data_IF_343470481126
#
_entry.id   IF_343470481126
#
_cell.length_a   1.000
_cell.length_b   1.000
_cell.length_c   1.000
_cell.angle_alpha   90.00
_cell.angle_beta   90.00
_cell.angle_gamma   90.00
#
_symmetry.space_group_name_H-M   'P 1'
#
loop_
_entity.id
_entity.type
_entity.pdbx_description
1 polymer ?
#
# COMPACT_ATOMS: atom_id res chain seq x y z
N UNK A 1 -11.14 8.10 15.17
CA UNK A 1 -11.68 8.17 16.47
C UNK A 1 -10.73 9.38 16.95
N UNK A 2 -9.25 8.68 17.86
CA UNK A 2 -8.63 9.67 18.58
C UNK A 2 -8.04 11.00 17.88
N UNK A 3 -8.08 11.51 16.81
CA UNK A 3 -8.01 12.45 15.80
C UNK A 3 -9.24 13.07 15.92
N UNK A 4 -10.34 12.95 16.03
CA UNK A 4 -11.65 13.41 15.91
C UNK A 4 -12.10 13.86 17.69
N UNK A 5 -11.77 13.13 18.37
CA UNK A 5 -12.31 13.25 19.63
C UNK A 5 -11.43 14.26 21.07
N UNK A 6 -9.71 14.14 20.63
CA UNK A 6 -9.04 14.18 21.76
C UNK A 6 -9.13 12.84 22.84
N UNK A 7 -10.00 11.94 22.74
CA UNK A 7 -10.08 11.21 23.92
C UNK A 7 -8.99 10.03 23.82
N UNK A 8 -8.03 10.00 25.13
CA UNK A 8 -6.86 9.17 25.25
C UNK A 8 -7.34 7.53 25.35
N UNK A 9 -8.60 7.51 25.44
CA UNK A 9 -8.78 5.84 25.58
C UNK A 9 -8.53 5.77 24.24
N UNK A 10 -8.73 6.08 23.02
CA UNK A 10 -9.01 5.79 21.62
C UNK A 10 -7.53 5.55 20.95
N UNK A 11 -6.71 6.31 21.83
CA UNK A 11 -5.11 6.49 21.14
C UNK A 11 -4.74 5.41 22.27
N UNK A 12 -5.05 4.73 23.64
CA UNK A 12 -4.59 4.08 24.24
C UNK A 12 -4.89 2.55 23.34
N UNK A 13 -5.77 2.56 23.04
CA UNK A 13 -6.29 1.52 22.38
C UNK A 13 -6.12 1.06 21.30
N UNK A 14 -5.48 2.20 20.41
CA UNK A 14 -4.78 1.76 19.11
C UNK A 14 -3.62 1.32 19.58
N UNK A 15 -2.91 1.71 20.10
CA UNK A 15 -1.70 1.47 20.30
C UNK A 15 -1.23 -0.06 20.98
N UNK A 16 -2.35 -0.31 21.70
CA UNK A 16 -2.57 -1.88 22.64
C UNK A 16 -2.80 -3.16 21.39
N UNK A 17 -3.40 -2.29 20.75
CA UNK A 17 -3.71 -3.21 19.15
C UNK A 17 -2.30 -2.93 18.27
N UNK A 18 -2.22 -1.79 17.90
CA UNK A 18 -0.85 -1.50 17.23
C UNK A 18 0.43 -2.91 17.68
N UNK A 19 0.78 -2.55 18.91
CA UNK A 19 1.48 -3.55 19.89
C UNK A 19 1.35 -4.94 19.72
N UNK A 20 0.08 -5.39 19.41
CA UNK A 20 -0.57 -6.73 19.18
C UNK A 20 -0.08 -7.40 17.21
N UNK A 21 -0.36 -6.43 16.42
CA UNK A 21 -0.43 -6.46 15.25
C UNK A 21 1.48 -6.33 14.76
N UNK A 22 2.31 -6.29 15.62
CA UNK A 22 3.87 -5.96 15.41
C UNK A 22 4.24 -7.50 15.49
N UNK A 23 4.06 -8.29 16.51
CA UNK A 23 3.88 -9.87 16.58
C UNK A 23 3.67 -10.04 15.11
N UNK A 24 3.20 -9.97 13.95
CA UNK A 24 3.35 -10.33 12.89
C UNK A 24 4.72 -10.20 12.06
N UNK A 25 5.38 -9.08 12.36
CA UNK A 25 6.98 -8.74 11.91
C UNK A 25 7.77 -9.62 12.47
N UNK A 26 8.60 -10.18 11.78
CA UNK A 26 9.94 -10.89 12.16
C UNK A 26 11.38 -9.93 11.65
N UNK A 27 12.73 -10.42 12.12
CA UNK A 27 13.10 -9.60 11.54
C UNK A 27 14.09 -10.83 10.58
N UNK A 28 13.74 -11.91 10.61
CA UNK A 28 13.71 -12.66 9.65
C UNK A 28 13.31 -12.41 7.86
N UNK A 29 12.25 -11.97 8.32
CA UNK A 29 11.58 -11.50 6.95
C UNK A 29 10.99 -9.78 6.82
N UNK A 30 11.55 -9.30 5.69
CA UNK A 30 10.61 -7.84 5.65
C UNK A 30 9.21 -7.80 5.41
N UNK A 31 8.25 -8.79 4.82
CA UNK A 31 7.41 -8.87 4.74
C UNK A 31 6.61 -9.58 6.20
N UNK A 32 5.42 -9.03 6.63
CA UNK A 32 4.46 -9.46 8.17
C UNK A 32 3.64 -10.68 7.60
N UNK A 33 3.90 -11.89 8.54
CA UNK A 33 2.80 -12.91 8.49
C UNK A 33 1.42 -12.49 8.42
N UNK A 34 0.78 -13.24 7.34
CA UNK A 34 -0.49 -13.31 7.12
C UNK A 34 -1.66 -12.96 7.85
N UNK A 35 -1.15 -14.03 9.52
CA UNK A 35 -1.97 -14.08 10.46
C UNK A 35 -0.82 -14.12 12.07
N UNK A 36 -2.09 -13.51 12.52
CA UNK A 36 -1.57 -13.34 14.42
C UNK A 36 -2.32 -14.48 14.99
N UNK A 37 -1.80 -14.89 16.08
CA UNK A 37 -2.54 -15.43 17.60
C UNK A 37 -2.39 -14.55 18.24
N UNK A 38 -3.50 -14.27 18.92
CA UNK A 38 -3.77 -12.80 19.65
C UNK A 38 -3.42 -13.01 21.63
N UNK A 39 -4.00 -14.64 20.93
CA UNK A 39 -3.31 -15.44 22.64
C UNK A 39 -2.39 -15.65 23.11
N UNK A 40 -1.37 -16.61 21.71
CA UNK A 40 -0.05 -17.14 22.18
C UNK A 40 1.25 -15.96 21.68
N UNK A 41 0.82 -14.80 21.01
CA UNK A 41 1.45 -13.63 20.26
C UNK A 41 2.19 -14.03 19.75
N UNK A 42 1.84 -15.17 18.83
CA UNK A 42 2.87 -15.40 17.38
C UNK A 42 2.41 -15.74 16.42
N UNK A 43 3.27 -16.06 15.26
CA UNK A 43 1.87 -15.86 14.44
C UNK A 43 1.29 -17.31 13.76
N UNK A 44 1.84 -18.63 14.63
CA UNK A 44 1.60 -19.48 13.62
C UNK A 44 1.69 -20.02 12.23
N UNK A 45 2.30 -19.06 11.37
CA UNK A 45 1.64 -19.08 10.16
C UNK A 45 3.35 -19.67 9.24
N UNK A 46 2.78 -21.00 8.69
CA UNK A 46 3.28 -21.36 7.77
C UNK A 46 3.50 -20.97 6.55
N UNK A 47 2.38 -20.38 6.12
CA UNK A 47 1.98 -19.89 4.91
C UNK A 47 3.17 -18.77 4.19
N UNK A 48 4.04 -18.99 3.47
CA UNK A 48 5.07 -17.73 3.04
C UNK A 48 4.81 -16.89 1.80
N UNK A 49 3.45 -17.40 1.26
CA UNK A 49 2.76 -16.44 0.64
C UNK A 49 1.83 -15.21 1.11
N UNK A 50 2.34 -14.09 0.65
CA UNK A 50 0.91 -13.33 1.38
C UNK A 50 0.69 -12.06 0.00
N UNK A 51 -0.69 -11.65 0.24
CA UNK A 51 -1.26 -10.52 -0.68
C UNK A 51 -0.72 -9.22 -0.69
N UNK A 52 -0.59 -8.30 -2.39
CA UNK A 52 -0.10 -7.27 -2.04
C UNK A 52 -0.74 -6.03 -1.47
N UNK A 53 -2.14 -6.40 -1.42
CA UNK A 53 -2.72 -5.12 -1.00
C UNK A 53 -2.61 -5.12 0.69
N UNK A 54 -2.58 -5.71 2.01
CA UNK A 54 -2.75 -6.29 2.91
C UNK A 54 -1.09 -5.91 3.29
N UNK A 55 -0.37 -6.14 2.57
CA UNK A 55 1.25 -5.95 2.41
C UNK A 55 1.32 -4.29 2.43
N UNK A 56 0.63 -3.22 1.36
CA UNK A 56 0.54 -2.04 1.53
C UNK A 56 -0.28 -1.52 2.46
N UNK A 57 -1.56 -1.27 2.73
CA UNK A 57 -2.18 -1.32 3.00
C UNK A 57 -2.44 -1.21 4.81
N UNK A 58 -1.47 -1.06 5.33
CA UNK A 58 -1.30 -0.56 6.88
C UNK A 58 0.00 0.71 7.12
N UNK A 59 0.24 1.12 5.80
CA UNK A 59 1.20 1.99 5.98
C UNK A 59 0.58 3.35 7.04
N UNK A 60 -0.65 3.84 6.78
CA UNK A 60 -1.30 5.27 6.97
C UNK A 60 -1.74 4.82 8.55
N UNK A 61 -1.69 4.05 9.19
CA UNK A 61 -2.23 3.68 9.96
C UNK A 61 -0.84 3.60 11.21
N UNK A 62 -0.01 2.66 10.82
CA UNK A 62 1.16 2.31 11.65
C UNK A 62 2.35 3.72 11.37
N UNK A 63 2.26 4.62 10.30
CA UNK A 63 2.34 6.09 10.24
C UNK A 63 2.09 7.31 10.97
N UNK A 64 0.75 6.76 11.24
CA UNK A 64 -0.35 7.82 12.11
C UNK A 64 0.11 7.53 13.33
N UNK A 65 0.00 6.37 13.78
CA UNK A 65 0.19 5.33 15.36
C UNK A 65 1.82 5.87 15.66
N UNK A 66 2.59 5.50 14.90
CA UNK A 66 4.22 6.53 15.18
C UNK A 66 4.41 7.74 15.47
N UNK A 67 3.47 8.47 14.95
CA UNK A 67 3.51 9.86 15.15
C UNK A 67 2.77 10.50 16.21
N UNK A 68 1.69 9.92 16.29
CA UNK A 68 1.39 9.91 17.92
C UNK A 68 1.74 9.49 19.08
N UNK A 69 2.61 8.64 19.12
CA UNK A 69 3.53 8.03 20.18
C UNK A 69 4.52 8.59 20.39
N UNK A 70 5.29 9.17 19.30
CA UNK A 70 6.57 9.36 19.07
C UNK A 70 7.19 7.57 19.19
N UNK A 71 6.64 6.76 18.94
CA UNK A 71 7.33 5.10 18.41
C UNK A 71 7.45 5.13 17.06
N UNK A 72 8.66 5.04 16.41
CA UNK A 72 8.99 4.93 15.33
C UNK A 72 8.93 3.06 15.21
N UNK A 73 8.61 2.80 15.55
CA UNK A 73 8.51 0.98 15.69
C UNK A 73 7.84 0.54 14.49
N UNK A 74 6.72 1.04 14.08
CA UNK A 74 5.26 0.83 13.45
C UNK A 74 6.17 1.81 12.10
N UNK A 75 6.46 2.74 11.79
CA UNK A 75 6.53 3.12 10.66
C UNK A 75 8.31 2.84 10.16
N UNK A 76 9.06 2.30 10.61
CA UNK A 76 10.32 1.42 10.79
C UNK A 76 10.31 0.31 9.44
N UNK A 77 8.83 -0.57 9.86
CA UNK A 77 8.62 -1.79 9.28
C UNK A 77 7.58 -1.54 8.02
N UNK A 78 6.98 -0.12 8.19
CA UNK A 78 6.38 -0.32 7.18
C UNK A 78 7.38 0.58 6.06
N UNK A 79 8.51 1.19 6.37
CA UNK A 79 9.67 1.66 5.12
C UNK A 79 10.82 0.02 4.70
N UNK A 80 10.97 -0.66 5.60
CA UNK A 80 10.86 -1.87 5.26
C UNK A 80 10.30 -2.45 4.10
N UNK A 81 9.46 -2.88 4.27
CA UNK A 81 8.11 -3.55 3.97
C UNK A 81 8.01 -2.74 2.27
N UNK A 82 7.68 -1.44 2.14
CA UNK A 82 7.32 -0.43 0.50
C UNK A 82 8.90 -0.62 0.11
N UNK A 83 10.05 -0.55 1.26
CA UNK A 83 11.23 -0.37 0.13
C UNK A 83 11.94 -1.83 -0.32
N UNK A 84 11.56 -2.77 0.68
CA UNK A 84 12.16 -3.94 -0.04
C UNK A 84 10.88 -4.54 -1.15
N UNK A 85 9.52 -4.37 -1.30
CA UNK A 85 8.76 -4.70 -2.22
C UNK A 85 9.24 -3.82 -3.65
N UNK A 86 9.73 -2.69 -3.73
CA UNK A 86 10.10 -1.62 -4.57
C UNK A 86 11.35 -2.19 -5.33
N UNK A 87 12.36 -2.73 -4.64
CA UNK A 87 13.65 -3.16 -4.97
C UNK A 87 13.38 -4.77 -5.92
N UNK A 88 12.12 -5.26 -5.55
CA UNK A 88 11.55 -6.61 -6.15
C UNK A 88 12.19 -6.56 -7.98
N UNK A 89 12.28 -7.53 -8.56
CA UNK A 89 12.31 -6.89 -10.25
C UNK A 89 11.26 -7.50 -10.49
N UNK A 90 10.51 -6.95 -10.97
CA UNK A 90 8.79 -7.74 -11.84
C UNK A 90 8.80 -7.45 -13.39
N UNK A 91 7.69 -8.03 -14.45
CA UNK A 91 7.85 -7.63 -15.77
C UNK A 91 7.66 -6.54 -16.16
N UNK A 92 6.71 -5.66 -15.53
CA UNK A 92 6.82 -4.33 -15.40
C UNK A 92 7.31 -3.65 -14.11
N UNK A 93 8.35 -2.75 -14.61
CA UNK A 93 8.96 -1.91 -13.15
C UNK A 93 8.05 -0.55 -12.67
N UNK A 94 7.51 -1.67 -11.48
CA UNK A 94 6.10 -0.78 -10.69
C UNK A 94 4.48 -1.56 -10.98
N UNK A 95 4.57 -2.59 -11.60
CA UNK A 95 3.30 -3.33 -11.21
C UNK A 95 4.28 -4.62 -10.55
N UNK A 96 2.85 -5.02 -9.39
CA UNK A 96 3.46 -6.37 -8.76
C UNK A 96 2.48 -7.31 -8.97
N UNK A 97 2.49 -8.54 -8.96
CA UNK A 97 2.32 -10.24 -8.90
C UNK A 97 0.93 -9.70 -7.50
N UNK A 98 0.14 -9.97 -7.34
CA UNK A 98 -0.87 -9.72 -6.06
C UNK A 98 -0.29 -11.38 -5.09
N UNK A 99 0.70 -11.38 -5.29
CA UNK A 99 0.77 -12.32 -4.21
C UNK A 99 2.38 -12.91 -3.95
N UNK A 100 2.93 -12.63 -2.76
CA UNK A 100 4.41 -12.37 -2.73
C UNK A 100 5.13 -13.26 -1.72
N UNK A 101 6.03 -13.45 -1.98
CA UNK A 101 6.91 -14.41 -0.73
C UNK A 101 7.36 -13.55 0.91
N UNK A 102 6.72 -14.01 1.95
CA UNK A 102 7.26 -13.21 2.72
C UNK A 102 9.06 -12.43 3.31
N UNK A 103 9.97 -13.75 2.48
CA UNK A 103 11.18 -13.58 2.18
C UNK A 103 11.40 -12.47 1.29
N UNK A 104 10.74 -11.88 0.40
CA UNK A 104 10.80 -10.95 -0.26
C UNK A 104 11.82 -11.73 -1.92
N UNK A 105 11.82 -13.10 -1.88
CA UNK A 105 12.89 -13.99 -2.70
C UNK A 105 11.98 -14.30 -3.92
N UNK A 106 10.99 -14.43 -4.15
CA UNK A 106 9.76 -14.80 -5.41
C UNK A 106 8.60 -13.96 -5.25
N UNK A 107 7.61 -14.23 -6.30
CA UNK A 107 6.52 -13.85 -6.60
C UNK A 107 6.14 -15.13 -6.66
N UNK A 108 4.67 -15.89 -5.82
CA UNK A 108 3.84 -16.61 -5.97
C UNK A 108 2.60 -16.89 -6.56
N UNK A 109 2.31 -15.87 -7.38
CA UNK A 109 1.94 -15.73 -8.61
C UNK A 109 2.64 -14.60 -9.78
N UNK A 110 1.78 -14.80 -11.13
CA UNK A 110 2.04 -13.89 -11.70
C UNK A 110 0.62 -12.89 -12.27
N UNK A 111 -0.41 -13.20 -11.70
CA UNK A 111 -1.17 -12.13 -11.68
C UNK A 111 -1.10 -10.94 -11.17
N UNK A 112 -1.19 -9.82 -11.82
CA UNK A 112 -1.24 -8.65 -11.80
C UNK A 112 -3.09 -7.94 -11.74
N UNK A 113 -2.84 -7.36 -10.65
CA UNK A 113 -4.33 -6.97 -10.79
C UNK A 113 -4.70 -5.40 -10.23
N UNK A 114 -5.60 -4.67 -10.13
CA UNK A 114 -5.92 -2.97 -9.76
C UNK A 114 -7.16 -3.64 -8.66
N UNK A 115 -7.53 -4.58 -8.80
CA UNK A 115 -8.83 -4.63 -7.89
C UNK A 115 -8.09 -6.08 -6.70
N UNK A 116 -9.12 -6.61 -6.70
CA UNK A 116 -9.07 -8.08 -5.50
C UNK A 116 -7.30 -8.36 -5.27
N UNK A 117 -6.77 -8.02 -4.29
CA UNK A 117 -5.63 -8.54 -3.78
C UNK A 117 -4.29 -7.26 -4.16
N UNK A 118 -4.63 -6.77 -5.09
CA UNK A 118 -3.67 -5.73 -5.27
C UNK A 118 -3.77 -3.85 -5.33
N UNK A 119 -5.19 -3.89 -5.19
CA UNK A 119 -6.01 -2.55 -5.03
C UNK A 119 -5.04 -1.30 -4.73
N UNK A 120 -5.41 -1.74 -2.84
CA UNK A 120 -4.93 -0.61 -1.82
C UNK A 120 -3.05 -0.15 -1.72
N UNK A 121 -3.05 -1.67 -2.11
CA UNK A 121 -1.38 -0.76 -2.28
C UNK A 121 -0.83 0.35 -3.15
N UNK A 122 -1.48 0.43 -4.46
CA UNK A 122 -1.46 1.36 -5.11
C UNK A 122 -1.92 2.80 -4.67
N UNK A 123 -3.36 2.67 -3.83
CA UNK A 123 -4.01 3.95 -3.14
C UNK A 123 -3.02 4.27 -2.33
N UNK A 124 -2.31 3.74 -1.28
CA UNK A 124 -1.98 3.74 -0.18
C UNK A 124 -0.27 4.80 -0.41
N UNK A 125 0.59 4.19 -1.79
CA UNK A 125 1.44 5.01 -2.18
C UNK A 125 0.83 6.91 -2.48
N UNK A 126 0.17 6.85 -2.95
CA UNK A 126 -0.52 8.49 -3.34
C UNK A 126 -0.81 8.80 -1.99
N UNK A 127 -1.30 7.74 -0.93
CA UNK A 127 -2.26 9.15 0.58
C UNK A 127 -1.23 9.03 1.36
N UNK A 128 -0.01 8.15 1.48
CA UNK A 128 1.22 8.11 1.91
C UNK A 128 2.35 9.29 1.39
N UNK A 129 2.26 9.77 0.41
CA UNK A 129 2.56 11.20 -0.01
C UNK A 129 2.04 12.32 -0.11
N UNK A 130 0.80 12.49 0.26
CA UNK A 130 -0.03 13.09 0.92
C UNK A 130 -0.02 13.03 2.47
N UNK A 131 0.15 12.16 3.08
CA UNK A 131 0.24 12.22 4.41
C UNK A 131 1.75 12.52 4.95
N UNK A 132 2.65 12.73 4.28
CA UNK A 132 4.02 13.51 4.51
C UNK A 132 3.88 14.72 3.91
N UNK A 133 3.03 15.25 3.42
CA UNK A 133 2.77 16.96 2.55
C UNK A 133 3.67 16.53 1.40
N UNK A 134 4.42 15.96 0.88
CA UNK A 134 4.91 15.61 -0.23
C UNK A 134 6.88 15.60 0.46
N UNK A 135 7.08 15.24 1.79
CA UNK A 135 8.27 15.54 2.51
C UNK A 135 8.87 13.67 1.34
N UNK A 136 8.33 12.83 1.73
CA UNK A 136 8.94 11.01 1.22
C UNK A 136 8.69 11.32 -0.27
N UNK A 137 9.46 11.65 -1.02
CA UNK A 137 9.70 11.70 -2.71
C UNK A 137 9.24 10.08 -3.01
N UNK A 138 9.34 9.23 -2.65
CA UNK A 138 9.57 7.94 -2.86
C UNK A 138 7.88 7.75 -3.10
N UNK A 139 7.39 7.77 -2.37
CA UNK A 139 5.87 7.34 -2.34
C UNK A 139 5.45 8.28 -3.91
N UNK A 140 5.60 9.07 -4.36
CA UNK A 140 5.14 10.23 -5.44
C UNK A 140 6.01 9.06 -6.71
N UNK A 141 7.20 8.89 -6.21
CA UNK A 141 7.92 8.27 -7.70
C UNK A 141 7.23 6.57 -8.07
N UNK A 142 6.78 5.99 -6.73
CA UNK A 142 6.11 4.98 -6.85
C UNK A 142 4.86 4.86 -7.30
N UNK A 143 4.01 5.70 -6.58
CA UNK A 143 2.32 5.73 -7.40
C UNK A 143 2.92 6.11 -8.86
N UNK A 144 3.55 7.02 -9.40
CA UNK A 144 3.62 7.51 -10.37
C UNK A 144 4.15 6.76 -11.53
N UNK A 145 4.81 5.81 -11.37
CA UNK A 145 5.33 4.55 -12.23
C UNK A 145 4.48 3.39 -12.08
N UNK A 146 3.77 3.17 -11.44
CA UNK A 146 2.48 2.36 -11.08
C UNK A 146 1.25 3.26 -12.52
N UNK A 147 1.13 4.44 -11.83
CA UNK A 147 0.06 4.59 -12.55
C UNK A 147 0.17 5.16 -13.98
N UNK A 148 1.84 5.40 -14.36
CA UNK A 148 1.25 5.27 -15.57
C UNK A 148 1.30 3.84 -16.57
N UNK A 149 2.36 3.02 -15.73
CA UNK A 149 1.47 1.23 -16.39
C UNK A 149 0.09 1.02 -15.94
N UNK A 150 -0.68 1.46 -14.98
CA UNK A 150 -1.63 1.24 -14.74
C UNK A 150 -2.47 1.37 -16.52
N UNK A 151 -2.45 2.90 -16.58
CA UNK A 151 -2.81 3.30 -17.67
C UNK A 151 -2.41 2.76 -18.92
N UNK A 152 -1.80 2.64 -19.27
CA UNK A 152 -0.88 1.77 -20.54
C UNK A 152 -1.35 0.28 -20.41
N UNK A 153 -1.70 -0.49 -19.12
CA UNK A 153 -1.66 -1.91 -19.48
C UNK A 153 -3.20 -1.93 -19.28
N UNK A 154 -3.56 -1.94 -17.95
CA UNK A 154 -4.63 -1.89 -17.47
C UNK A 154 -6.09 -1.31 -18.26
N UNK A 155 -6.08 0.01 -18.13
CA UNK A 155 -7.36 0.81 -19.03
C UNK A 155 -7.09 1.03 -20.29
N UNK A 156 -5.89 0.74 -21.25
CA UNK A 156 -6.52 1.26 -22.47
C UNK A 156 -6.12 -0.26 -23.05
N UNK A 157 -5.35 -0.84 -23.10
CA UNK A 157 -5.22 -2.60 -23.49
C UNK A 157 -5.98 -3.49 -22.97
N UNK A 158 -6.79 -3.60 -21.95
CA UNK A 158 -7.28 -4.42 -21.09
C UNK A 158 -6.32 -5.89 -21.33
N UNK A 159 -4.85 -5.90 -21.40
CA UNK A 159 -4.11 -7.15 -21.81
C UNK A 159 -3.84 -7.65 -20.76
N UNK A 160 -4.24 -7.18 -19.01
CA UNK A 160 -4.06 -7.85 -17.75
C UNK A 160 -5.15 -7.92 -17.42
N UNK A 161 -5.50 -8.94 -16.73
CA UNK A 161 -7.30 -9.27 -15.94
C UNK A 161 -7.01 -8.48 -15.10
N UNK A 162 -7.87 -7.01 -15.17
CA UNK A 162 -8.72 -6.42 -14.55
C UNK A 162 -10.46 -7.63 -14.04
N UNK A 163 -10.06 -8.13 -13.28
CA UNK A 163 -11.51 -8.68 -13.08
C UNK A 163 -12.31 -7.45 -12.55
N UNK A 164 -13.17 -6.98 -13.34
CA UNK A 164 -13.64 -5.84 -12.75
C UNK A 164 -14.87 -6.40 -11.92
N UNK A 165 -14.27 -6.52 -10.77
CA UNK A 165 -14.42 -6.75 -9.24
C UNK A 165 -14.51 -5.40 -8.74
N UNK A 166 -16.17 -4.85 -8.12
CA UNK A 166 -16.09 -4.17 -7.87
C UNK A 166 -15.68 -2.97 -6.87
N UNK A 167 -14.61 -3.76 -6.21
CA UNK A 167 -12.94 -3.19 -5.90
C UNK A 167 -12.86 -2.29 -6.79
N UNK A 168 -12.43 -2.35 -8.38
CA UNK A 168 -11.79 -1.43 -9.09
C UNK A 168 -12.54 0.07 -9.11
N UNK A 169 -13.40 -0.03 -9.04
CA UNK A 169 -13.87 1.38 -9.34
C UNK A 169 -13.47 2.57 -8.00
N UNK A 170 -12.56 2.35 -7.09
CA UNK A 170 -12.03 3.66 -6.48
C UNK A 170 -10.95 3.88 -6.54
N UNK A 171 -10.39 3.09 -8.62
CA UNK A 171 -9.10 3.59 -8.87
C UNK A 171 -9.48 4.82 -9.98
N UNK A 172 -10.52 5.47 -10.31
CA UNK A 172 -10.98 6.93 -10.71
C UNK A 172 -10.60 7.75 -9.57
N UNK A 173 -10.88 7.45 -8.37
CA UNK A 173 -10.97 8.01 -7.89
C UNK A 173 -9.21 8.32 -7.23
N UNK A 174 -8.70 7.10 -7.28
CA UNK A 174 -7.31 7.71 -7.03
C UNK A 174 -6.91 8.38 -7.82
N UNK A 175 -6.94 8.31 -9.38
CA UNK A 175 -6.56 9.33 -10.27
C UNK A 175 -7.08 10.62 -10.38
N UNK A 176 -8.31 10.83 -9.83
CA UNK A 176 -8.45 12.48 -10.09
C UNK A 176 -7.78 12.96 -8.67
N UNK A 177 -8.06 12.01 -7.02
CA UNK A 177 -7.44 12.76 -6.32
C UNK A 177 -5.61 13.20 -6.28
N UNK A 178 -5.18 11.93 -7.15
CA UNK A 178 -3.86 12.24 -7.49
C UNK A 178 -3.32 13.75 -8.43
N UNK A 179 -4.11 13.48 -9.26
CA UNK A 179 -4.32 15.18 -10.34
C UNK A 179 -4.55 16.24 -9.41
N UNK A 180 -5.60 16.18 -8.19
CA UNK A 180 -6.15 16.97 -7.05
C UNK A 180 -4.90 17.40 -6.61
N UNK A 181 -3.97 16.74 -6.29
CA UNK A 181 -2.96 17.19 -5.10
C UNK A 181 -1.52 17.46 -6.02
N UNK A 182 -1.73 17.45 -7.10
CA UNK A 182 -0.66 17.76 -8.11
C UNK A 182 1.01 16.97 -7.61
N UNK A 183 0.04 15.55 -7.62
CA UNK A 183 1.30 14.74 -7.66
C UNK A 183 3.12 14.41 -7.72
N UNK A 184 2.24 14.77 -9.14
CA UNK A 184 3.60 14.90 -10.24
C UNK A 184 4.63 16.35 -10.27
N UNK A 185 4.09 17.44 -10.29
CA UNK A 185 4.48 18.85 -10.24
C UNK A 185 3.92 19.13 -11.96
N UNK A 186 3.49 18.32 -12.81
CA UNK A 186 3.32 18.59 -13.94
C UNK A 186 1.86 18.80 -14.61
N UNK A 187 1.85 19.53 -14.84
CA UNK A 187 0.57 19.79 -15.29
C UNK A 187 -0.30 18.85 -16.74
N UNK A 188 0.16 18.73 -17.54
CA UNK A 188 0.22 17.74 -18.52
C UNK A 188 0.23 16.63 -17.78
N UNK A 189 0.79 15.71 -17.29
CA UNK A 189 0.75 14.63 -16.74
C UNK A 189 -0.47 14.29 -15.63
N UNK A 190 -0.96 15.34 -14.80
CA UNK A 190 -2.14 15.12 -14.10
C UNK A 190 -3.58 15.72 -14.78
N UNK A 191 -3.44 16.58 -16.21
CA UNK A 191 -4.74 16.69 -16.92
C UNK A 191 -4.95 14.68 -17.31
N UNK A 192 -4.14 14.29 -17.53
CA UNK A 192 -4.07 13.08 -18.11
C UNK A 192 -4.30 11.86 -16.66
N UNK A 193 -4.39 12.03 -15.96
CA UNK A 193 -4.70 11.47 -14.44
C UNK A 193 -6.19 11.87 -14.35
N UNK A 194 -6.46 13.26 -14.32
CA UNK A 194 -7.82 13.82 -13.86
C UNK A 194 -9.23 13.27 -15.40
N UNK A 195 -8.47 13.65 -16.58
CA UNK A 195 -9.03 12.76 -17.69
C UNK A 195 -9.61 11.03 -17.54
N UNK A 196 -8.72 9.94 -16.61
CA UNK A 196 -8.63 8.55 -16.51
C UNK A 196 -9.62 8.76 -15.21
N UNK A 197 -9.79 9.72 -14.32
CA UNK A 197 -10.72 9.69 -13.18
C UNK A 197 -12.00 10.26 -13.51
N UNK A 198 -12.63 10.62 -14.53
CA UNK A 198 -13.25 11.00 -15.19
C UNK A 198 -14.04 10.46 -15.64
N UNK A 199 -13.79 8.70 -16.00
CA UNK A 199 -13.97 7.45 -17.08
C UNK A 199 -15.41 7.20 -16.34
N UNK A 200 -16.42 7.34 -16.35
CA UNK A 200 -17.79 6.73 -15.87
C UNK A 200 -17.93 5.45 -16.51
#
# INVERSE_FOLDING_TARGET
MYDLTDEQVYLNKAVEFGDLLMYAFSDKYPFPARFINTVGRDTGDIIICISLAPLGTFSLEFARLSDLTGDNKYIKKINIAIDTLNQMKTTYDGLFPCSISRDAKRFCSSLISIGRQGDSYYEYLLKMWIYTDGEEEKYSRYFETSADLIIEHLYRDNVLLVNEDHLTCFVDGMFALAAAVNITGNDQKNEIYMEVGREE
#
